data_IF_947299888770
#
_entry.id   IF_947299888770
#
_cell.length_a   1.000
_cell.length_b   1.000
_cell.length_c   1.000
_cell.angle_alpha   90.00
_cell.angle_beta   90.00
_cell.angle_gamma   90.00
#
_symmetry.space_group_name_H-M   'P 1'
#
loop_
_entity.id
_entity.type
_entity.pdbx_description
1 polymer ?
#
# COMPACT_ATOMS: atom_id res chain seq x y z
N UNK A 1 32.31 2.86 32.51
CA UNK A 1 31.34 1.87 32.35
C UNK A 1 30.03 2.73 32.08
N UNK A 2 29.77 3.46 31.36
CA UNK A 2 28.40 4.29 31.83
C UNK A 2 28.12 5.17 30.28
N UNK A 3 28.36 5.33 29.24
CA UNK A 3 28.10 6.60 28.32
C UNK A 3 27.27 5.72 27.34
N UNK A 4 28.04 4.86 26.78
CA UNK A 4 27.19 4.02 25.15
C UNK A 4 26.19 3.06 25.61
N UNK A 5 25.97 2.89 27.08
CA UNK A 5 24.57 2.23 26.95
C UNK A 5 23.43 3.55 27.84
N UNK A 6 23.85 4.53 27.89
CA UNK A 6 23.27 5.82 27.92
C UNK A 6 22.54 5.95 26.39
N UNK A 7 23.81 6.32 25.72
CA UNK A 7 23.31 6.48 24.01
C UNK A 7 22.76 5.07 23.37
N UNK A 8 23.10 4.14 23.50
CA UNK A 8 21.95 2.83 23.08
C UNK A 8 20.68 3.01 23.03
N UNK A 9 20.56 3.51 24.50
CA UNK A 9 18.72 3.19 25.14
C UNK A 9 18.14 4.61 24.37
N UNK A 10 18.99 5.48 24.41
CA UNK A 10 18.58 6.74 23.29
C UNK A 10 18.01 6.86 22.43
N UNK A 11 18.92 5.85 21.26
CA UNK A 11 18.64 5.56 19.93
C UNK A 11 17.89 4.45 19.71
N UNK A 12 17.89 3.92 20.92
CA UNK A 12 16.93 2.34 20.72
C UNK A 12 15.08 3.41 21.05
N UNK A 13 15.01 4.40 21.85
CA UNK A 13 14.01 5.00 22.21
C UNK A 13 13.26 5.65 21.21
N UNK A 14 14.46 6.85 20.52
CA UNK A 14 13.96 7.46 19.39
C UNK A 14 13.70 6.11 17.71
N UNK A 15 14.72 5.18 17.74
CA UNK A 15 14.11 4.16 16.81
C UNK A 15 12.36 3.92 17.13
N UNK A 16 11.97 3.73 18.21
CA UNK A 16 10.74 2.82 18.65
C UNK A 16 9.48 3.54 18.41
N UNK A 17 10.28 5.06 18.80
CA UNK A 17 9.06 6.38 18.19
C UNK A 17 8.56 6.30 17.26
N UNK A 18 9.82 6.37 16.08
CA UNK A 18 9.85 6.43 14.55
C UNK A 18 9.33 5.48 13.77
N UNK A 19 9.17 4.05 14.29
CA UNK A 19 7.82 3.22 14.26
C UNK A 19 6.49 3.56 14.21
N UNK A 20 5.83 4.07 15.40
CA UNK A 20 4.85 4.05 15.40
C UNK A 20 4.10 5.52 15.07
N UNK A 21 4.90 6.41 13.97
CA UNK A 21 4.14 7.06 13.16
C UNK A 21 3.91 6.56 12.29
N UNK A 22 4.06 5.47 11.71
CA UNK A 22 3.92 4.32 10.36
C UNK A 22 2.23 3.94 10.38
N UNK A 23 1.66 5.05 9.62
CA UNK A 23 -0.21 4.96 9.47
C UNK A 23 -0.16 3.55 8.35
N UNK A 24 -0.35 2.66 8.65
CA UNK A 24 -0.53 1.34 8.16
C UNK A 24 -2.16 0.99 8.21
N UNK A 25 -3.14 2.09 7.43
CA UNK A 25 -4.74 1.81 7.27
C UNK A 25 -5.16 1.18 6.26
N UNK A 26 -4.69 0.52 5.52
CA UNK A 26 -4.86 -0.53 4.45
C UNK A 26 -5.28 -2.14 5.18
N UNK A 27 -6.91 -2.61 4.38
CA UNK A 27 -6.93 -3.65 5.16
C UNK A 27 -7.32 -4.32 3.57
N UNK A 28 -7.19 -5.81 3.53
CA UNK A 28 -7.61 -6.77 2.47
C UNK A 28 -9.22 -6.48 2.31
N UNK A 29 -9.77 -6.98 3.37
CA UNK A 29 -11.27 -6.75 3.85
C UNK A 29 -12.30 -5.50 3.74
N UNK A 30 -11.40 -4.29 3.94
CA UNK A 30 -11.86 -2.79 3.53
C UNK A 30 -13.29 -2.89 3.36
N UNK A 31 -13.75 -3.51 2.10
CA UNK A 31 -14.78 -3.19 1.45
C UNK A 31 -16.25 -4.08 1.39
N UNK A 32 -15.64 -5.41 2.33
CA UNK A 32 -16.49 -6.55 2.76
C UNK A 32 -17.90 -6.10 3.14
N UNK A 33 -18.19 -5.01 3.79
CA UNK A 33 -19.74 -4.41 4.22
C UNK A 33 -20.21 -3.44 3.28
N UNK A 34 -19.11 -2.38 3.22
CA UNK A 34 -19.80 -1.23 2.18
C UNK A 34 -19.96 -2.04 0.88
N UNK A 35 -19.22 -2.74 0.37
CA UNK A 35 -19.42 -2.84 -1.04
C UNK A 35 -18.87 -3.76 -1.42
N UNK A 36 -19.67 -4.95 -1.37
CA UNK A 36 -19.09 -6.62 -1.23
C UNK A 36 -18.95 -7.23 -2.46
N UNK A 37 -19.18 -6.83 -3.64
CA UNK A 37 -19.21 -7.20 -5.12
C UNK A 37 -17.94 -6.25 -5.70
N UNK A 38 -17.32 -5.26 -4.81
CA UNK A 38 -16.54 -4.33 -5.38
C UNK A 38 -15.36 -5.03 -6.08
N UNK A 39 -14.80 -5.74 -5.50
CA UNK A 39 -14.03 -6.89 -6.34
C UNK A 39 -13.74 -7.41 -7.62
N UNK A 40 -15.38 -7.98 -7.60
CA UNK A 40 -15.76 -8.81 -8.55
C UNK A 40 -16.54 -8.17 -9.92
N UNK A 41 -16.82 -7.05 -9.51
CA UNK A 41 -16.89 -5.59 -10.80
C UNK A 41 -15.59 -5.41 -11.25
N UNK A 42 -14.17 -5.16 -10.49
CA UNK A 42 -13.42 -4.44 -11.03
C UNK A 42 -12.88 -5.79 -11.94
N UNK A 43 -12.96 -6.43 -11.88
CA UNK A 43 -12.09 -8.08 -12.32
C UNK A 43 -12.78 -7.94 -13.66
N UNK A 44 -14.28 -8.04 -13.90
CA UNK A 44 -15.03 -8.17 -14.64
C UNK A 44 -14.77 -6.78 -15.78
N UNK A 45 -14.59 -5.79 -14.98
CA UNK A 45 -14.42 -4.59 -16.14
C UNK A 45 -13.33 -4.81 -16.86
N UNK A 46 -11.55 -5.08 -16.02
CA UNK A 46 -10.55 -5.43 -16.08
C UNK A 46 -10.47 -6.46 -17.57
N UNK A 47 -10.91 -7.27 -17.13
CA UNK A 47 -11.33 -8.67 -18.33
C UNK A 47 -11.72 -8.11 -19.65
N UNK A 48 -12.85 -7.22 -19.39
CA UNK A 48 -13.54 -6.84 -20.46
C UNK A 48 -12.82 -5.41 -20.99
N UNK A 49 -11.84 -5.17 -20.44
CA UNK A 49 -10.74 -4.14 -21.14
C UNK A 49 -9.64 -4.65 -21.63
N UNK A 50 -9.21 -6.14 -21.22
CA UNK A 50 -8.48 -7.17 -22.06
C UNK A 50 -8.37 -7.53 -23.16
N UNK A 51 -9.68 -8.34 -23.39
CA UNK A 51 -10.44 -8.97 -24.55
C UNK A 51 -10.50 -7.38 -25.46
N UNK A 52 -10.53 -6.12 -25.20
CA UNK A 52 -10.85 -5.10 -26.17
C UNK A 52 -9.44 -4.99 -26.79
N UNK A 53 -8.55 -5.19 -26.22
CA UNK A 53 -7.12 -5.11 -26.19
C UNK A 53 -5.83 -5.12 -25.31
N UNK A 54 -5.43 -6.05 -25.74
CA UNK A 54 -4.32 -7.12 -24.40
C UNK A 54 -3.27 -5.84 -23.80
N UNK A 55 -2.90 -4.81 -24.56
CA UNK A 55 -2.59 -3.88 -24.28
C UNK A 55 -2.76 -2.72 -22.77
N UNK A 56 -3.99 -2.88 -22.83
CA UNK A 56 -4.68 -2.16 -21.62
C UNK A 56 -4.41 -2.65 -20.12
N UNK A 57 -3.57 -3.87 -20.06
CA UNK A 57 -3.13 -4.70 -18.63
C UNK A 57 -1.64 -3.99 -18.67
N UNK A 58 -0.93 -3.47 -19.79
CA UNK A 58 0.42 -3.00 -19.13
C UNK A 58 -0.46 -1.06 -18.83
N UNK A 59 -1.19 -0.45 -19.47
CA UNK A 59 -1.58 0.91 -19.35
C UNK A 59 -2.06 0.74 -18.23
N UNK A 60 -2.65 0.17 -17.10
CA UNK A 60 -3.43 0.22 -16.34
C UNK A 60 -2.46 0.37 -15.28
N UNK A 61 -1.42 -0.78 -14.86
CA UNK A 61 -0.19 -1.02 -14.55
C UNK A 61 0.66 0.23 -14.16
N UNK A 62 1.31 0.65 -15.40
CA UNK A 62 1.80 2.10 -15.30
C UNK A 62 1.01 3.21 -14.71
N UNK A 63 -0.08 3.37 -15.10
CA UNK A 63 -1.20 4.47 -14.00
C UNK A 63 -1.08 4.22 -12.74
N UNK A 64 -1.54 3.11 -12.19
CA UNK A 64 -1.01 2.85 -10.98
C UNK A 64 0.19 3.50 -10.93
N UNK A 65 1.52 2.70 -11.51
CA UNK A 65 2.30 3.55 -10.80
C UNK A 65 2.62 4.96 -10.68
N UNK A 66 2.23 5.23 -11.84
CA UNK A 66 2.59 6.69 -12.25
C UNK A 66 1.74 7.69 -10.65
N UNK A 67 0.91 7.37 -10.58
CA UNK A 67 -0.14 7.61 -9.25
C UNK A 67 0.66 7.15 -7.73
N UNK A 68 1.42 6.62 -7.90
CA UNK A 68 1.97 6.15 -6.45
C UNK A 68 3.37 6.80 -6.52
N UNK A 69 4.31 7.04 -7.66
CA UNK A 69 5.47 7.66 -7.57
C UNK A 69 5.81 9.01 -8.46
N UNK A 70 4.87 9.25 -8.65
CA UNK A 70 4.85 11.02 -8.70
C UNK A 70 4.02 11.39 -7.66
N UNK A 71 4.49 11.37 -6.06
CA UNK A 71 4.09 12.20 -5.46
C UNK A 71 5.25 13.28 -4.87
#
# INVERSE_FOLDING_TARGET
MAPSSFSFCYSAVVLLCLCTVASAQLSPTFYNTSCPNVLSTIQTGIQAALQADSRMGASLLRMHFHDCFVQ
#
